data_IF_763686643405
#
_entry.id   IF_763686643405
#
_cell.length_a   1.000
_cell.length_b   1.000
_cell.length_c   1.000
_cell.angle_alpha   90.00
_cell.angle_beta   90.00
_cell.angle_gamma   90.00
#
_symmetry.space_group_name_H-M   'P 1'
#
loop_
_entity.id
_entity.type
_entity.pdbx_description
1 polymer ?
#
# COMPACT_ATOMS: atom_id res chain seq x y z
N UNK A 1 10.04 10.03 29.93
CA UNK A 1 10.17 10.83 29.36
C UNK A 1 11.27 11.87 29.29
N UNK A 2 11.24 12.29 30.61
CA UNK A 2 12.54 13.59 30.97
C UNK A 2 13.47 13.16 31.25
N UNK A 3 13.66 11.77 31.63
CA UNK A 3 14.75 11.12 32.19
C UNK A 3 15.61 10.59 30.96
N UNK A 4 15.04 9.87 30.13
CA UNK A 4 15.32 9.71 28.53
C UNK A 4 16.11 11.02 27.73
N UNK A 5 15.48 12.08 27.74
CA UNK A 5 16.01 13.89 27.46
C UNK A 5 17.63 13.67 28.03
N UNK A 6 17.24 13.61 29.33
CA UNK A 6 18.92 13.96 30.20
C UNK A 6 19.95 12.87 29.85
N UNK A 7 19.61 11.51 29.39
CA UNK A 7 20.42 10.65 29.19
C UNK A 7 21.26 11.12 27.96
N UNK A 8 19.93 11.83 27.19
CA UNK A 8 20.44 11.99 25.70
C UNK A 8 21.66 13.44 25.22
N UNK A 9 21.28 14.46 26.60
CA UNK A 9 21.96 15.46 26.91
C UNK A 9 23.16 14.92 27.39
N UNK A 10 23.61 13.98 28.21
CA UNK A 10 24.76 13.90 29.26
C UNK A 10 26.17 13.35 27.97
N UNK A 11 25.70 12.59 26.84
CA UNK A 11 26.63 12.90 25.48
C UNK A 11 26.89 14.04 24.92
N UNK A 12 26.68 14.90 24.88
CA UNK A 12 26.62 16.20 24.02
C UNK A 12 27.57 17.27 24.80
N UNK A 13 28.89 17.21 24.46
CA UNK A 13 29.52 18.42 25.09
C UNK A 13 29.65 19.63 23.90
N UNK A 14 29.61 20.91 24.53
CA UNK A 14 28.89 21.95 24.08
C UNK A 14 30.75 22.64 23.83
N UNK A 15 30.42 23.00 22.36
CA UNK A 15 31.46 23.68 22.59
C UNK A 15 32.18 25.19 22.02
N UNK A 16 32.11 25.94 22.65
CA UNK A 16 31.86 27.55 22.67
C UNK A 16 32.07 28.15 21.75
N UNK A 17 33.31 27.95 20.99
CA UNK A 17 34.11 28.02 19.62
C UNK A 17 33.61 27.46 18.80
N UNK A 18 32.70 26.57 18.30
CA UNK A 18 32.03 26.60 16.81
C UNK A 18 31.01 26.89 17.17
N UNK A 19 30.76 27.22 15.63
CA UNK A 19 28.78 27.41 15.03
C UNK A 19 28.44 26.30 15.10
N UNK A 20 27.44 25.96 15.38
CA UNK A 20 26.32 25.49 15.04
C UNK A 20 26.24 25.13 13.93
N UNK A 21 26.36 23.67 13.03
CA UNK A 21 25.69 23.31 11.60
C UNK A 21 24.97 21.98 11.63
N UNK A 22 24.79 21.76 10.65
CA UNK A 22 23.44 21.06 10.39
C UNK A 22 24.50 19.53 9.75
N UNK A 23 24.80 18.10 10.36
CA UNK A 23 25.32 17.21 10.11
C UNK A 23 24.42 16.50 9.64
N UNK A 24 24.57 16.09 8.16
CA UNK A 24 24.32 14.70 7.19
C UNK A 24 25.19 13.55 7.94
N UNK A 25 23.92 13.10 8.76
CA UNK A 25 24.20 11.69 9.49
C UNK A 25 25.13 10.79 8.55
N UNK A 26 24.58 10.21 7.55
CA UNK A 26 24.89 9.21 6.60
C UNK A 26 26.34 9.51 5.93
N UNK A 27 26.76 10.58 5.89
CA UNK A 27 28.44 10.73 5.48
C UNK A 27 28.72 11.97 6.39
N UNK A 28 29.27 11.73 7.65
CA UNK A 28 29.75 13.39 8.74
C UNK A 28 30.65 14.00 7.62
N UNK A 29 31.82 13.25 6.64
CA UNK A 29 32.67 14.17 6.02
C UNK A 29 32.13 15.62 5.04
N UNK A 30 31.08 14.68 4.27
CA UNK A 30 30.44 15.41 3.13
C UNK A 30 29.36 16.07 3.35
N UNK A 31 28.83 17.43 3.53
CA UNK A 31 28.17 18.11 3.86
C UNK A 31 26.56 17.78 3.07
N UNK A 32 25.17 18.00 3.30
CA UNK A 32 24.33 17.06 2.43
C UNK A 32 24.39 17.34 1.12
N UNK A 33 24.13 16.77 0.49
CA UNK A 33 24.07 16.84 -1.35
C UNK A 33 22.54 15.46 -1.68
N UNK A 34 22.00 16.68 -2.96
CA UNK A 34 20.82 15.86 -2.78
C UNK A 34 21.04 14.00 -3.86
N UNK A 35 22.33 14.36 -3.81
CA UNK A 35 23.21 12.73 -5.08
C UNK A 35 23.37 11.85 -3.77
N UNK A 36 23.82 12.04 -2.44
CA UNK A 36 24.13 11.36 -1.35
C UNK A 36 22.92 10.45 -0.84
N UNK A 37 21.79 11.93 -0.65
CA UNK A 37 20.50 11.84 -0.43
C UNK A 37 20.01 10.50 -0.93
N UNK A 38 20.05 10.74 -2.55
CA UNK A 38 19.11 10.13 -3.61
C UNK A 38 19.52 8.51 -3.55
N UNK A 39 21.03 8.61 -2.95
CA UNK A 39 21.76 7.42 -3.47
C UNK A 39 21.49 6.44 -2.29
N UNK A 40 21.15 6.96 -0.90
CA UNK A 40 20.84 6.14 0.07
C UNK A 40 19.54 6.11 0.62
N UNK A 41 18.56 6.51 -0.41
CA UNK A 41 16.96 6.32 -0.75
C UNK A 41 16.98 5.14 -1.44
N UNK A 42 17.42 4.76 -2.51
CA UNK A 42 17.57 4.03 -3.92
C UNK A 42 18.57 3.10 -3.18
N UNK A 43 19.62 2.86 -2.70
CA UNK A 43 20.03 1.85 -2.37
C UNK A 43 20.25 0.96 -1.30
N UNK A 44 18.75 1.20 -0.75
CA UNK A 44 17.48 0.22 0.05
C UNK A 44 16.95 -0.17 -0.81
N UNK A 45 17.52 -1.05 -1.52
CA UNK A 45 16.34 -2.04 -2.24
C UNK A 45 15.90 -2.80 -1.25
N UNK A 46 14.83 -3.51 -2.12
CA UNK A 46 13.53 -4.50 -1.25
C UNK A 46 12.94 -3.80 -0.05
N UNK A 47 12.06 -2.93 0.15
CA UNK A 47 11.07 -2.94 0.47
C UNK A 47 10.60 -4.08 -0.32
N UNK A 48 10.54 -5.26 -0.38
CA UNK A 48 9.76 -6.01 -1.29
C UNK A 48 8.53 -5.73 -2.37
N UNK A 49 9.32 -5.18 -3.31
CA UNK A 49 8.12 -4.80 -4.69
C UNK A 49 7.68 -6.00 -4.93
N UNK A 50 6.52 -6.63 -3.92
CA UNK A 50 6.21 -8.08 -4.02
C UNK A 50 5.82 -8.04 -6.30
N UNK A 51 6.24 -9.13 -6.93
CA UNK A 51 5.80 -9.12 -8.07
C UNK A 51 5.01 -8.44 -9.17
N UNK A 52 3.98 -8.76 -7.91
CA UNK A 52 2.74 -7.47 -7.96
C UNK A 52 2.68 -6.23 -8.32
N UNK A 53 3.59 -5.56 -7.67
CA UNK A 53 4.01 -4.05 -7.29
C UNK A 53 3.69 -3.43 -9.44
N UNK A 54 4.69 -4.44 -9.58
CA UNK A 54 4.75 -4.22 -11.09
C UNK A 54 3.58 -4.50 -12.32
N UNK A 55 3.13 -5.39 -11.39
CA UNK A 55 1.39 -5.93 -12.12
C UNK A 55 0.44 -4.65 -12.62
N UNK A 56 0.49 -3.78 -11.52
CA UNK A 56 -0.95 -2.99 -11.17
C UNK A 56 -0.35 -1.55 -12.28
N UNK A 57 0.62 -1.78 -12.92
CA UNK A 57 1.26 -0.43 -13.83
C UNK A 57 1.15 -1.19 -15.58
N UNK A 58 -0.18 -0.94 -16.08
CA UNK A 58 -0.68 -1.50 -17.40
C UNK A 58 -0.81 -0.25 -18.19
N UNK A 59 -0.11 -0.84 -19.39
CA UNK A 59 -0.01 0.51 -20.25
C UNK A 59 -1.34 1.01 -21.21
N UNK A 60 -2.42 0.16 -21.07
CA UNK A 60 -3.84 0.81 -21.54
C UNK A 60 -4.78 1.27 -20.40
N UNK A 61 -4.44 0.82 -19.09
CA UNK A 61 -5.18 1.54 -17.82
C UNK A 61 -4.62 3.01 -17.37
N UNK A 62 -5.78 3.87 -17.36
CA UNK A 62 -5.45 5.06 -17.07
C UNK A 62 -4.73 5.24 -15.82
N UNK A 63 -3.77 6.13 -15.54
CA UNK A 63 -3.12 6.48 -14.42
C UNK A 63 -3.82 6.45 -13.15
N UNK A 64 -4.51 7.23 -13.01
CA UNK A 64 -5.89 7.16 -12.44
C UNK A 64 -6.20 5.74 -11.36
N UNK A 65 -6.39 5.19 -12.27
CA UNK A 65 -6.69 3.52 -11.74
C UNK A 65 -5.63 2.83 -11.29
N UNK A 66 -4.16 2.67 -12.36
CA UNK A 66 -3.45 2.26 -11.05
C UNK A 66 -3.17 3.04 -10.20
N UNK A 67 -2.80 4.16 -10.04
CA UNK A 67 -2.45 4.90 -8.53
C UNK A 67 -3.85 4.47 -7.61
N UNK A 68 -5.27 4.41 -8.29
CA UNK A 68 -6.27 4.01 -7.12
C UNK A 68 -6.09 2.51 -6.61
N UNK A 69 -5.60 1.41 -7.58
CA UNK A 69 -5.78 0.26 -7.33
C UNK A 69 -4.47 0.14 -6.06
N UNK A 70 -3.16 1.17 -6.72
CA UNK A 70 -1.55 0.91 -5.76
C UNK A 70 -2.10 1.39 -4.27
N UNK A 71 -2.79 2.16 -4.28
CA UNK A 71 -3.46 2.92 -3.07
C UNK A 71 -4.46 1.74 -2.36
N UNK A 72 -5.09 0.62 -2.98
CA UNK A 72 -5.75 -0.19 -2.49
C UNK A 72 -5.38 -1.47 -1.80
N UNK A 73 -4.30 -1.60 -2.82
CA UNK A 73 -3.26 -2.57 -2.38
C UNK A 73 -2.15 -2.48 -0.95
N UNK A 74 -2.08 -1.48 -0.95
CA UNK A 74 -1.31 -1.06 -0.02
C UNK A 74 -2.24 -0.55 1.65
N UNK A 75 -3.62 -0.90 1.69
CA UNK A 75 -4.55 -0.10 2.66
C UNK A 75 -4.22 1.81 2.79
N UNK A 76 -4.24 2.27 1.57
CA UNK A 76 -3.94 3.63 2.12
C UNK A 76 -5.03 4.15 1.16
N UNK A 77 -6.12 3.63 1.30
CA UNK A 77 -7.51 3.95 0.82
C UNK A 77 -8.27 4.78 2.27
N UNK A 78 -8.91 6.18 1.95
CA UNK A 78 -9.49 6.56 3.16
C UNK A 78 -11.19 5.63 3.17
N UNK A 79 -11.25 4.10 3.92
CA UNK A 79 -11.70 3.52 4.68
C UNK A 79 -11.93 4.16 6.00
N UNK A 80 -13.48 3.74 6.31
CA UNK A 80 -13.90 4.05 7.81
C UNK A 80 -12.81 3.58 8.69
N UNK A 81 -12.55 2.42 8.38
CA UNK A 81 -11.30 1.31 9.64
C UNK A 81 -10.02 2.25 9.45
N UNK A 82 -9.57 2.93 8.17
CA UNK A 82 -8.00 3.58 8.14
C UNK A 82 -8.64 5.60 8.83
N UNK A 83 -9.58 5.53 8.73
CA UNK A 83 -9.88 7.21 9.17
C UNK A 83 -9.96 7.14 11.02
N UNK A 84 -10.61 5.86 11.33
CA UNK A 84 -10.49 5.30 12.81
C UNK A 84 -9.12 5.51 13.51
N UNK A 85 -8.32 4.69 12.33
CA UNK A 85 -6.83 4.07 13.11
C UNK A 85 -6.07 5.52 13.04
N UNK A 86 -6.94 7.08 12.52
CA UNK A 86 -5.92 8.21 11.97
C UNK A 86 -6.68 9.12 12.84
N UNK A 87 -7.66 8.72 13.47
CA UNK A 87 -8.20 9.87 14.46
C UNK A 87 -9.31 11.09 13.99
N UNK A 88 -9.37 10.34 13.01
CA UNK A 88 -10.25 11.34 11.85
C UNK A 88 -11.75 11.48 11.89
N UNK A 89 -12.15 9.85 12.34
CA UNK A 89 -14.03 10.14 12.48
C UNK A 89 -13.91 9.23 14.33
N UNK A 90 -14.90 9.05 15.21
CA UNK A 90 -15.13 8.28 15.80
C UNK A 90 -15.60 6.44 16.10
N UNK A 91 -14.21 6.10 16.35
CA UNK A 91 -14.43 4.61 16.67
C UNK A 91 -15.31 4.09 16.07
N UNK A 92 -16.92 4.40 16.96
CA UNK A 92 -18.03 3.99 16.44
C UNK A 92 -18.59 4.06 15.13
N UNK A 93 -18.00 4.69 14.35
CA UNK A 93 -18.25 5.47 12.50
C UNK A 93 -17.49 4.69 11.96
N UNK A 94 -17.14 3.32 12.59
CA UNK A 94 -15.85 2.58 11.33
C UNK A 94 -16.83 1.02 10.83
N UNK A 95 -18.61 1.17 10.73
CA UNK A 95 -19.36 -0.07 9.96
C UNK A 95 -19.28 0.95 8.79
N UNK A 96 -18.81 -0.61 7.59
CA UNK A 96 -19.31 -0.77 6.28
C UNK A 96 -20.85 0.06 5.93
N UNK A 97 -20.58 1.03 5.06
CA UNK A 97 -21.70 2.19 4.31
C UNK A 97 -22.79 1.34 3.77
N UNK A 98 -22.67 -0.08 3.51
CA UNK A 98 -23.63 -0.92 3.31
C UNK A 98 -25.09 -1.83 4.62
N UNK A 99 -24.39 -1.11 5.66
CA UNK A 99 -25.02 -1.73 7.01
C UNK A 99 -24.98 -2.64 6.94
N UNK A 100 -23.92 -3.63 6.35
CA UNK A 100 -24.15 -4.90 6.56
C UNK A 100 -23.40 -5.67 8.30
N UNK A 101 -23.24 -4.52 8.96
CA UNK A 101 -22.34 -4.95 10.24
C UNK A 101 -21.04 -5.02 10.11
N UNK A 102 -20.25 -5.24 9.00
CA UNK A 102 -19.09 -5.40 9.48
C UNK A 102 -17.86 -4.22 9.61
N UNK A 103 -16.78 -4.57 9.81
CA UNK A 103 -15.80 -2.90 9.55
C UNK A 103 -15.36 -2.40 8.32
N UNK A 104 -15.62 -1.08 7.92
CA UNK A 104 -15.52 -1.18 6.13
C UNK A 104 -13.63 -1.20 6.45
N UNK A 105 -13.67 -1.95 6.06
CA UNK A 105 -11.84 -2.32 5.47
C UNK A 105 -11.91 -2.67 3.62
N UNK A 106 -10.66 -1.82 3.52
CA UNK A 106 -10.46 -2.27 2.01
C UNK A 106 -10.77 -3.98 1.52
N UNK A 107 -10.63 -4.90 2.53
CA UNK A 107 -10.43 -5.82 2.13
C UNK A 107 -12.39 -5.86 1.88
N UNK A 108 -13.02 -5.70 3.22
CA UNK A 108 -13.81 -6.01 3.35
C UNK A 108 -15.03 -5.42 2.43
N UNK A 109 -14.45 -4.32 1.60
CA UNK A 109 -15.07 -3.27 1.10
C UNK A 109 -15.24 -4.13 -0.69
N UNK A 110 -14.10 -4.73 -0.85
CA UNK A 110 -13.87 -5.19 -2.21
C UNK A 110 -13.99 -6.80 -2.65
N UNK A 111 -13.98 -7.39 -1.24
CA UNK A 111 -13.57 -8.79 -1.33
C UNK A 111 -14.68 -9.88 -0.44
N UNK A 112 -15.21 -8.88 0.65
CA UNK A 112 -15.89 -9.98 1.62
C UNK A 112 -17.33 -9.14 2.05
N UNK A 113 -17.85 -8.00 1.05
CA UNK A 113 -18.87 -7.40 1.44
C UNK A 113 -20.08 -8.53 0.64
N UNK A 114 -21.46 -8.66 1.35
CA UNK A 114 -22.55 -9.44 0.54
C UNK A 114 -22.84 -8.45 -0.81
N UNK A 115 -22.89 -7.67 -0.69
CA UNK A 115 -23.43 -6.31 -2.10
C UNK A 115 -21.56 -6.56 -3.35
N UNK A 116 -20.85 -5.97 -2.57
CA UNK A 116 -19.35 -5.78 -3.41
C UNK A 116 -18.40 -7.01 -3.67
N UNK A 117 -18.64 -7.70 -3.16
CA UNK A 117 -17.79 -8.94 -2.84
C UNK A 117 -18.67 -9.86 -3.74
N UNK A 118 -20.02 -10.25 -3.85
CA UNK A 118 -20.58 -10.87 -4.87
C UNK A 118 -20.55 -10.85 -6.57
N UNK A 119 -19.63 -9.58 -6.51
CA UNK A 119 -19.36 -8.78 -8.10
C UNK A 119 -18.35 -10.11 -8.48
N UNK A 120 -17.32 -10.31 -7.96
CA UNK A 120 -16.20 -11.35 -8.38
C UNK A 120 -16.42 -13.24 -8.72
N UNK A 121 -17.71 -12.78 -7.90
CA UNK A 121 -18.62 -14.66 -8.50
C UNK A 121 -18.91 -14.55 -10.03
N UNK A 122 -19.70 -13.48 -9.70
CA UNK A 122 -20.36 -12.96 -11.82
C UNK A 122 -19.15 -12.64 -12.57
N UNK A 123 -18.33 -11.89 -12.24
CA UNK A 123 -16.85 -11.95 -13.14
C UNK A 123 -16.44 -13.40 -13.42
N UNK A 124 -16.09 -13.81 -12.50
CA UNK A 124 -15.56 -15.14 -12.42
C UNK A 124 -16.21 -16.39 -13.59
N UNK A 125 -17.79 -16.14 -13.55
CA UNK A 125 -18.75 -16.94 -14.37
C UNK A 125 -18.59 -16.43 -15.68
N UNK A 126 -18.50 -14.97 -15.88
CA UNK A 126 -18.08 -14.67 -17.08
C UNK A 126 -17.04 -15.08 -17.99
N UNK A 127 -16.05 -15.02 -17.02
CA UNK A 127 -14.51 -15.23 -17.87
C UNK A 127 -14.67 -16.80 -17.76
N UNK A 128 -15.68 -17.58 -17.24
CA UNK A 128 -15.39 -19.01 -17.66
C UNK A 128 -14.25 -20.09 -16.52
N UNK A 129 -14.17 -19.26 -15.58
CA UNK A 129 -13.20 -20.11 -14.46
C UNK A 129 -13.73 -19.86 -12.90
N UNK A 130 -13.08 -21.04 -12.66
CA UNK A 130 -13.76 -21.52 -10.87
C UNK A 130 -12.56 -21.32 -10.07
N UNK A 131 -12.57 -20.42 -8.73
CA UNK A 131 -11.45 -20.04 -8.29
C UNK A 131 -12.16 -19.81 -6.54
N UNK A 132 -11.39 -20.47 -5.73
CA UNK A 132 -11.26 -19.97 -4.37
C UNK A 132 -10.68 -18.82 -4.30
N UNK A 133 -11.34 -17.36 -3.51
CA UNK A 133 -10.93 -16.15 -3.65
C UNK A 133 -10.27 -16.14 -2.21
N UNK A 134 -8.94 -15.70 -2.26
CA UNK A 134 -8.08 -15.68 -0.93
C UNK A 134 -8.96 -14.16 -0.56
N UNK A 135 -8.86 -14.09 0.78
CA UNK A 135 -8.99 -13.26 1.89
C UNK A 135 -8.51 -12.31 2.26
N UNK A 136 -7.60 -11.91 1.09
CA UNK A 136 -6.60 -10.89 1.20
C UNK A 136 -6.39 -10.34 -0.05
N UNK A 137 -6.25 -9.09 -0.48
CA UNK A 137 -6.85 -8.29 -1.56
C UNK A 137 -5.68 -8.41 -2.50
N UNK A 138 -4.11 -8.13 -1.56
CA UNK A 138 -2.92 -9.26 -2.29
C UNK A 138 -2.65 -10.07 -2.78
N UNK A 139 -3.15 -10.84 -1.80
CA UNK A 139 -3.22 -12.63 -3.08
C UNK A 139 -4.57 -12.76 -3.59
N UNK A 140 -5.49 -12.12 -3.74
CA UNK A 140 -6.60 -12.10 -4.70
C UNK A 140 -6.08 -11.87 -5.79
N UNK A 141 -5.58 -10.43 -5.89
CA UNK A 141 -4.96 -9.66 -7.19
C UNK A 141 -3.81 -10.97 -7.78
N UNK A 142 -3.10 -11.66 -7.53
CA UNK A 142 -1.64 -12.13 -7.64
C UNK A 142 -2.69 -13.41 -8.24
N UNK A 143 -3.43 -14.07 -7.77
CA UNK A 143 -4.37 -15.60 -7.89
C UNK A 143 -5.01 -14.95 -9.14
N UNK A 144 -5.84 -13.84 -9.16
CA UNK A 144 -6.43 -13.69 -10.41
C UNK A 144 -5.87 -12.93 -11.44
N UNK A 145 -4.96 -12.62 -11.35
CA UNK A 145 -3.97 -12.42 -12.58
C UNK A 145 -3.03 -13.46 -13.48
N UNK A 146 -2.88 -14.60 -12.40
CA UNK A 146 -2.24 -15.77 -12.85
C UNK A 146 -3.18 -17.33 -13.03
N UNK A 147 -4.45 -17.07 -12.57
CA UNK A 147 -5.75 -17.93 -12.70
C UNK A 147 -6.24 -18.66 -14.09
N UNK A 148 -5.39 -18.09 -15.25
CA UNK A 148 -5.86 -18.77 -16.62
C UNK A 148 -4.12 -19.18 -17.32
N UNK A 149 -3.23 -19.69 -16.16
CA UNK A 149 -2.04 -19.96 -16.72
C UNK A 149 -0.68 -19.12 -17.16
N UNK A 150 0.16 -19.27 -17.58
CA UNK A 150 1.69 -17.96 -17.37
C UNK A 150 1.32 -17.35 -18.64
N UNK A 151 0.50 -17.63 -19.57
CA UNK A 151 0.50 -17.18 -20.77
C UNK A 151 0.74 -15.52 -21.08
N UNK A 152 1.42 -14.86 -21.09
CA UNK A 152 2.05 -13.07 -20.83
C UNK A 152 0.37 -12.62 -21.52
N UNK A 153 0.35 -12.68 -22.55
CA UNK A 153 -1.42 -12.15 -23.06
C UNK A 153 -2.70 -12.42 -22.30
N UNK A 154 -2.65 -13.67 -21.56
CA UNK A 154 -3.60 -14.05 -20.70
C UNK A 154 -3.63 -13.48 -19.54
N UNK A 155 -2.57 -13.49 -18.68
CA UNK A 155 -1.80 -12.30 -17.42
C UNK A 155 -2.24 -10.86 -17.98
N UNK A 156 -2.06 -10.32 -18.94
CA UNK A 156 -2.36 -9.00 -19.16
C UNK A 156 -3.78 -8.89 -19.58
N UNK A 157 -4.22 -9.67 -20.11
CA UNK A 157 -6.00 -9.31 -19.91
C UNK A 157 -7.09 -9.75 -18.69
N UNK A 158 -6.11 -10.48 -17.85
CA UNK A 158 -6.62 -10.37 -16.66
C UNK A 158 -6.66 -9.81 -15.70
N UNK A 159 -4.96 -8.80 -15.95
CA UNK A 159 -4.88 -7.73 -14.99
C UNK A 159 -5.12 -6.53 -15.36
N UNK A 160 -5.82 -6.62 -16.60
CA UNK A 160 -7.18 -5.50 -17.22
C UNK A 160 -8.69 -5.66 -16.77
N UNK A 161 -8.84 -6.86 -16.39
CA UNK A 161 -10.13 -6.82 -15.99
C UNK A 161 -9.97 -6.62 -14.19
N UNK A 162 -9.40 -6.99 -13.33
CA UNK A 162 -9.24 -6.92 -12.48
C UNK A 162 -8.88 -5.52 -12.50
N UNK A 163 -8.65 -4.97 -12.73
CA UNK A 163 -8.40 -3.54 -12.41
C UNK A 163 -9.26 -2.36 -13.24
N UNK A 164 -9.82 -2.79 -14.05
CA UNK A 164 -11.68 -2.48 -14.21
C UNK A 164 -12.45 -2.62 -13.47
N UNK A 165 -12.46 -3.53 -12.27
CA UNK A 165 -13.41 -4.20 -11.38
C UNK A 165 -12.80 -3.60 -10.07
N UNK A 166 -11.88 -3.66 -9.56
CA UNK A 166 -11.66 -2.20 -8.20
C UNK A 166 -12.13 -0.22 -8.52
#
# INVERSE_FOLDING_TARGET
MLGECHSLLLIVSLQAQSSDSWLWQPDPETRYSVRGAYQLLTSHDSISTTASDGLIWHSQVPLKVSIFAWRLLRDMLPTKANLVTRDIISPEAHFCVIGCGAVESAQHLFLSCSTFGSLWAFIRSWIGFSSADSHALHDHFVQFTSSAGSLRARRSFLQLIWLACV
#
